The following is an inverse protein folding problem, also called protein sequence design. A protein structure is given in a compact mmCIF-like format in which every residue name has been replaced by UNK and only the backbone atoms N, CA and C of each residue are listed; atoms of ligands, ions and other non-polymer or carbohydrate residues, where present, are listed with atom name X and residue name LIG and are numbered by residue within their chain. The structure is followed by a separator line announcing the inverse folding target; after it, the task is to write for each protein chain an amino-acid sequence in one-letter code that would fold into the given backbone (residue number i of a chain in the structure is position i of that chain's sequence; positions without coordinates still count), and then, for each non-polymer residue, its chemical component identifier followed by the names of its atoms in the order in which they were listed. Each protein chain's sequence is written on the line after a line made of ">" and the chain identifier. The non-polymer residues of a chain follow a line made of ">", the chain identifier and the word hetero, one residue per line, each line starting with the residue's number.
data_IF_142848174728
#
_entry.id   IF_142848174728
#
_cell.length_a   1.000
_cell.length_b   1.000
_cell.length_c   1.000
_cell.angle_alpha   90.00
_cell.angle_beta   90.00
_cell.angle_gamma   90.00
#
_symmetry.space_group_name_H-M   'P 1'
#
loop_
_entity.id
_entity.type
_entity.pdbx_description
1 polymer ?
#
# COMPACT_ATOMS: atom_id res chain seq x y z
N UNK A 1 0.06 25.45 13.13
CA UNK A 1 -0.66 24.83 12.27
C UNK A 1 -1.56 25.51 10.92
N UNK A 2 -1.11 26.26 10.16
CA UNK A 2 -1.23 26.81 9.15
C UNK A 2 -2.17 25.53 8.36
N UNK A 3 -1.76 24.33 8.07
CA UNK A 3 -2.27 23.36 7.06
C UNK A 3 -4.18 23.31 7.56
N UNK A 4 -3.88 22.73 8.88
CA UNK A 4 -4.84 22.22 9.87
C UNK A 4 -6.22 23.23 9.44
N UNK A 5 -5.76 24.68 9.80
CA UNK A 5 -6.40 25.86 9.87
C UNK A 5 -7.36 26.41 8.75
N UNK A 6 -6.49 26.06 7.98
CA UNK A 6 -7.13 26.43 6.11
C UNK A 6 -8.11 25.17 6.10
N UNK A 7 -7.76 23.82 6.30
CA UNK A 7 -8.84 22.38 5.58
C UNK A 7 -10.12 22.46 7.17
N UNK A 8 -10.10 23.18 8.11
CA UNK A 8 -10.97 23.33 8.91
C UNK A 8 -12.11 24.07 8.19
N UNK A 9 -11.12 25.75 8.36
CA UNK A 9 -12.58 26.76 7.56
C UNK A 9 -12.73 26.48 6.06
N UNK A 10 -12.24 25.43 5.34
CA UNK A 10 -12.70 25.03 4.22
C UNK A 10 -14.22 24.20 4.32
N UNK A 11 -13.77 23.42 5.14
CA UNK A 11 -14.41 22.70 5.41
C UNK A 11 -16.08 23.01 6.65
N UNK A 12 -15.92 24.27 7.20
CA UNK A 12 -17.24 24.59 7.63
C UNK A 12 -18.19 25.40 6.47
N UNK A 13 -19.72 24.73 7.10
CA UNK A 13 -20.37 25.12 6.09
C UNK A 13 -20.37 24.52 4.68
N UNK A 14 -21.25 25.38 3.67
CA UNK A 14 -21.10 24.70 2.90
C UNK A 14 -20.25 25.44 1.65
N UNK A 15 -19.34 25.85 1.81
CA UNK A 15 -17.78 26.62 1.13
C UNK A 15 -17.73 25.82 0.11
N UNK A 16 -17.20 24.71 0.03
CA UNK A 16 -17.10 23.74 -0.60
C UNK A 16 -17.51 22.08 -0.78
N UNK A 17 -18.05 21.74 -2.14
CA UNK A 17 -18.57 20.48 -1.88
C UNK A 17 -17.85 19.10 -1.38
N UNK A 18 -16.51 18.93 -1.21
CA UNK A 18 -15.91 17.98 -0.61
C UNK A 18 -14.51 18.54 -0.73
N UNK A 19 -13.70 17.83 0.40
CA UNK A 19 -12.20 18.02 0.23
C UNK A 19 -11.54 16.56 0.32
N UNK A 20 -10.87 16.35 -0.70
CA UNK A 20 -10.03 15.20 -0.42
C UNK A 20 -8.84 15.31 -0.20
N UNK A 21 -8.25 14.72 0.82
CA UNK A 21 -6.74 14.39 1.04
C UNK A 21 -6.57 13.08 0.55
N UNK A 22 -5.16 13.15 -0.07
CA UNK A 22 -4.79 12.01 -0.74
C UNK A 22 -3.54 11.43 0.86
N UNK A 23 -3.59 9.86 0.60
CA UNK A 23 -1.97 9.93 1.90
C UNK A 23 -1.65 8.68 0.83
N UNK A 24 -0.32 8.71 0.02
CA UNK A 24 0.22 7.99 -0.44
C UNK A 24 0.74 6.87 0.74
N UNK A 25 1.01 5.71 1.20
CA UNK A 25 1.60 4.58 1.70
C UNK A 25 1.03 3.01 1.20
N UNK A 26 2.31 2.28 1.07
CA UNK A 26 2.33 1.39 -0.28
C UNK A 26 2.18 0.06 0.98
N UNK A 27 1.99 0.10 2.19
CA UNK A 27 2.74 -0.88 3.35
C UNK A 27 2.68 -0.98 4.41
N UNK A 28 2.82 -1.82 5.54
CA UNK A 28 2.46 -1.17 6.87
C UNK A 28 4.02 -1.11 8.05
N UNK A 29 3.76 -0.25 8.49
CA UNK A 29 4.67 0.15 9.85
C UNK A 29 6.21 0.41 9.15
N UNK A 30 7.19 -0.16 9.65
CA UNK A 30 8.66 -0.46 8.82
C UNK A 30 9.06 -0.72 7.77
N UNK A 31 7.93 -1.85 7.28
CA UNK A 31 7.74 -1.56 5.74
C UNK A 31 7.84 -0.48 5.08
N UNK A 32 7.10 0.38 5.34
CA UNK A 32 6.55 2.11 4.72
C UNK A 32 7.88 2.72 5.10
N UNK A 33 8.42 2.68 6.45
CA UNK A 33 9.73 3.75 6.30
C UNK A 33 10.84 2.92 5.57
N UNK A 34 10.90 2.05 5.24
CA UNK A 34 12.26 1.55 4.74
C UNK A 34 12.24 1.95 2.95
N UNK A 35 10.35 1.53 2.55
CA UNK A 35 10.47 1.84 0.92
C UNK A 35 10.51 3.48 1.27
N UNK A 36 10.24 4.22 1.90
CA UNK A 36 9.76 5.45 1.52
C UNK A 36 10.62 6.43 2.96
N UNK A 37 12.38 6.23 2.69
CA UNK A 37 12.95 6.91 3.90
C UNK A 37 12.66 8.51 3.86
N UNK A 38 12.53 8.56 5.38
CA UNK A 38 12.37 9.68 5.69
C UNK A 38 10.35 9.52 6.58
N UNK A 39 9.76 8.43 6.11
CA UNK A 39 8.47 8.83 6.70
C UNK A 39 8.85 8.14 8.01
N UNK A 40 7.70 8.57 8.79
CA UNK A 40 7.76 8.20 10.52
C UNK A 40 6.24 7.83 9.99
N UNK A 41 5.75 6.34 10.23
CA UNK A 41 4.85 5.81 9.88
C UNK A 41 3.47 6.32 11.23
N UNK A 42 4.56 6.36 12.10
CA UNK A 42 3.41 6.81 13.80
C UNK A 42 2.89 7.73 13.40
N UNK A 43 3.61 8.63 12.91
CA UNK A 43 3.66 10.36 12.79
C UNK A 43 2.17 10.65 11.47
N UNK A 44 2.66 9.64 10.56
CA UNK A 44 1.54 9.62 9.38
C UNK A 44 0.17 9.09 9.79
N UNK A 45 0.29 8.03 10.62
CA UNK A 45 -1.10 7.72 10.85
C UNK A 45 -1.67 8.95 11.75
N UNK A 46 -1.06 9.22 13.07
CA UNK A 46 -1.59 10.32 14.16
C UNK A 46 -2.11 11.52 13.14
N UNK A 47 -1.32 12.09 12.18
CA UNK A 47 -1.90 13.13 11.10
C UNK A 47 -3.15 12.62 10.69
N UNK A 48 -3.29 11.41 10.28
CA UNK A 48 -4.44 11.34 9.19
C UNK A 48 -5.43 11.12 10.42
N UNK A 49 -5.70 10.91 12.16
CA UNK A 49 -6.26 11.02 13.10
C UNK A 49 -7.01 12.16 13.53
N UNK A 50 -5.81 13.06 13.67
CA UNK A 50 -6.12 14.51 13.47
C UNK A 50 -6.66 15.29 12.61
N UNK A 51 -6.48 14.81 11.17
CA UNK A 51 -7.21 15.16 10.26
C UNK A 51 -8.87 14.68 10.40
N UNK A 52 -9.13 13.66 10.77
CA UNK A 52 -10.17 12.97 10.49
C UNK A 52 -11.26 13.64 11.58
N UNK A 53 -10.43 13.91 12.63
CA UNK A 53 -10.98 14.68 14.35
C UNK A 53 -11.29 16.18 14.42
N UNK A 54 -10.31 16.99 13.39
CA UNK A 54 -10.59 17.98 13.39
C UNK A 54 -11.22 19.02 12.12
N UNK A 55 -10.87 18.46 11.67
CA UNK A 55 -11.76 18.65 9.94
C UNK A 55 -13.15 18.64 10.02
N UNK A 56 -14.29 19.52 9.87
CA UNK A 56 -15.97 19.09 9.99
C UNK A 56 -16.16 18.30 8.62
N UNK A 57 -16.87 17.87 8.34
CA UNK A 57 -17.44 17.14 7.47
C UNK A 57 -17.53 17.77 6.30
N UNK A 58 -17.68 17.04 5.49
CA UNK A 58 -17.68 17.08 4.01
C UNK A 58 -16.05 16.62 3.49
N UNK A 59 -15.45 15.74 4.42
CA UNK A 59 -13.81 15.41 3.75
C UNK A 59 -13.75 13.87 3.91
N UNK A 60 -12.80 13.53 3.33
CA UNK A 60 -12.40 12.22 2.93
C UNK A 60 -10.60 12.31 2.84
N UNK A 61 -9.99 11.11 3.62
CA UNK A 61 -9.12 10.55 3.19
C UNK A 61 -8.96 9.42 2.20
N UNK A 62 -8.23 9.19 1.26
CA UNK A 62 -7.92 8.15 0.43
C UNK A 62 -6.84 8.07 0.17
N UNK A 63 -6.20 6.67 0.87
CA UNK A 63 -4.63 6.40 0.64
C UNK A 63 -4.54 5.81 -0.56
N UNK A 64 -3.46 5.97 -1.18
CA UNK A 64 -2.85 5.37 -2.37
C UNK A 64 -2.13 4.54 -2.24
N UNK A 65 -2.08 3.60 -2.63
CA UNK A 65 -1.21 1.75 -2.20
C UNK A 65 -0.57 1.32 -3.78
N UNK A 66 0.23 1.78 -3.95
CA UNK A 66 0.86 1.52 -5.21
C UNK A 66 1.60 0.16 -5.08
N UNK A 67 0.39 -0.97 -6.02
CA UNK A 67 0.74 -1.91 -5.86
C UNK A 67 2.66 -2.66 -6.67
N UNK A 68 2.98 -3.25 -5.90
CA UNK A 68 3.96 -3.27 -6.20
C UNK A 68 5.06 -4.74 -5.64
N UNK A 69 5.80 -5.44 -5.71
CA UNK A 69 6.18 -6.62 -4.73
C UNK A 69 6.65 -6.40 -3.49
N UNK A 70 6.81 -4.73 -2.97
CA UNK A 70 7.14 -4.62 -1.68
C UNK A 70 5.99 -4.39 -0.78
N UNK A 71 4.78 -3.75 -1.73
CA UNK A 71 3.19 -3.23 -0.77
C UNK A 71 2.71 -4.73 -0.11
N UNK A 72 2.63 -5.98 -0.92
CA UNK A 72 1.80 -7.19 -0.39
C UNK A 72 2.69 -7.44 0.89
N UNK A 73 4.08 -8.01 1.33
CA UNK A 73 4.02 -7.94 2.62
C UNK A 73 3.45 -7.62 4.13
N UNK A 74 2.43 -5.92 3.72
CA UNK A 74 2.25 -5.68 5.01
C UNK A 74 1.18 -5.19 4.54
N UNK A 75 0.64 -5.73 3.38
CA UNK A 75 -0.63 -5.08 2.86
C UNK A 75 -2.42 -5.27 3.89
N UNK A 76 -2.55 -6.83 4.29
CA UNK A 76 -3.08 -7.01 5.04
C UNK A 76 -3.55 -6.18 6.75
N UNK A 77 -2.16 -5.72 6.92
CA UNK A 77 -2.11 -4.51 8.05
C UNK A 77 -2.57 -3.57 7.86
N UNK A 78 -2.20 -2.55 6.89
CA UNK A 78 -2.74 -1.53 6.30
C UNK A 78 -4.11 -1.48 5.47
N UNK A 79 -4.98 -2.57 5.25
CA UNK A 79 -5.80 -2.75 5.10
C UNK A 79 -6.81 -2.56 6.57
N UNK A 80 -6.57 -3.51 7.42
CA UNK A 80 -6.97 -3.85 8.63
C UNK A 80 -6.80 -2.27 9.45
N UNK A 81 -6.02 -1.98 9.05
CA UNK A 81 -6.10 -0.47 9.66
C UNK A 81 -7.17 0.97 9.10
N UNK A 82 -7.07 0.82 7.59
CA UNK A 82 -8.06 1.30 6.69
C UNK A 82 -9.58 0.89 6.88
N UNK A 83 -9.75 -0.27 7.87
CA UNK A 83 -11.13 -0.65 8.23
C UNK A 83 -11.41 -0.11 9.63
N UNK A 84 -10.26 -0.02 10.11
CA UNK A 84 -10.40 0.72 11.78
C UNK A 84 -10.87 1.96 11.67
N UNK A 85 -10.22 3.08 10.56
CA UNK A 85 -10.07 4.01 10.45
C UNK A 85 -11.68 4.37 10.14
N UNK A 86 -11.67 3.48 8.71
CA UNK A 86 -13.86 3.43 8.90
C UNK A 86 -14.43 3.14 9.82
N UNK A 87 -14.85 2.34 11.25
CA UNK A 87 -15.39 2.13 12.19
C UNK A 87 -15.13 3.39 12.99
N UNK A 88 -14.04 4.00 13.22
CA UNK A 88 -14.15 5.25 13.82
C UNK A 88 -14.46 6.66 13.20
N UNK A 89 -14.58 6.90 12.10
CA UNK A 89 -14.85 7.80 11.44
C UNK A 89 -15.43 7.74 10.31
N UNK A 90 -16.17 6.84 10.16
CA UNK A 90 -17.13 6.86 8.83
C UNK A 90 -18.87 6.22 9.16
N UNK A 91 -19.12 7.49 9.91
CA UNK A 91 -20.98 7.60 10.38
C UNK A 91 -21.92 7.63 9.74
N UNK A 92 -21.80 8.67 9.18
CA UNK A 92 -22.40 9.48 8.16
C UNK A 92 -22.61 9.20 6.61
N UNK A 93 -21.48 9.12 6.52
CA UNK A 93 -20.60 8.71 4.94
C UNK A 93 -19.61 7.71 4.82
N UNK A 94 -19.44 7.62 4.07
CA UNK A 94 -17.97 7.23 4.06
C UNK A 94 -16.76 8.05 3.76
N UNK A 95 -15.79 7.72 4.84
CA UNK A 95 -14.78 8.79 4.96
C UNK A 95 -13.66 8.51 4.30
N UNK A 96 -13.18 7.12 4.66
CA UNK A 96 -11.94 6.38 4.22
C UNK A 96 -12.08 5.85 3.11
N UNK A 97 -10.85 6.00 1.88
CA UNK A 97 -11.02 5.36 0.69
C UNK A 97 -9.44 4.97 0.48
N UNK A 98 -9.48 3.72 -0.04
CA UNK A 98 -7.73 3.55 -1.15
C UNK A 98 -8.08 3.41 -2.62
N UNK A 99 -6.97 3.48 -3.02
CA UNK A 99 -7.19 2.96 -4.25
C UNK A 99 -5.91 2.06 -4.28
N UNK A 100 -5.55 1.19 -5.67
CA UNK A 100 -3.87 0.30 -5.57
C UNK A 100 -3.94 0.51 -7.16
N UNK A 101 -3.25 1.83 -7.21
CA UNK A 101 -2.84 1.67 -8.47
C UNK A 101 -1.53 0.77 -8.83
N UNK A 102 -1.91 0.07 -10.03
CA UNK A 102 -0.19 -0.65 -10.29
C UNK A 102 0.63 -0.13 -10.65
N UNK A 103 1.91 -0.39 -10.44
CA UNK A 103 3.38 -0.37 -10.87
C UNK A 103 3.49 -0.97 -11.99
N UNK A 104 3.66 0.35 -13.13
CA UNK A 104 4.79 -0.42 -14.29
C UNK A 104 5.67 -0.46 -14.52
N UNK A 105 6.43 0.52 -13.89
CA UNK A 105 8.15 0.83 -14.14
C UNK A 105 8.63 1.52 -12.40
N UNK A 106 9.91 0.82 -11.89
CA UNK A 106 10.57 0.03 -12.70
C UNK A 106 10.09 -1.14 -12.20
N UNK A 107 10.83 -1.63 -13.72
CA UNK A 107 10.50 -3.47 -13.65
C UNK A 107 10.98 -4.11 -13.00
N UNK A 108 12.06 -3.79 -12.41
CA UNK A 108 12.68 -4.88 -11.69
C UNK A 108 11.80 -4.43 -10.27
N UNK A 109 10.86 -4.03 -9.38
CA UNK A 109 9.77 -3.62 -8.61
C UNK A 109 8.28 -4.12 -8.69
N UNK A 110 7.99 -4.54 -10.16
CA UNK A 110 6.98 -4.89 -11.10
C UNK A 110 6.49 -6.87 -10.20
N UNK A 111 5.13 -6.34 -9.32
CA UNK A 111 5.01 -7.66 -9.54
C UNK A 111 4.87 -8.76 -10.29
N UNK A 112 5.13 -8.67 -11.59
CA UNK A 112 5.20 -9.72 -12.32
C UNK A 112 6.99 -10.87 -12.15
N UNK A 113 7.91 -10.53 -11.70
CA UNK A 113 8.75 -11.12 -11.01
C UNK A 113 8.65 -11.55 -9.54
N UNK A 114 7.75 -11.58 -8.99
CA UNK A 114 6.59 -11.24 -7.27
C UNK A 114 6.85 -13.11 -7.42
N UNK A 115 7.52 -13.34 -6.19
CA UNK A 115 7.64 -15.05 -5.96
C UNK A 115 6.09 -15.53 -5.42
N UNK A 116 6.08 -17.23 -5.90
CA UNK A 116 4.77 -17.82 -5.59
C UNK A 116 4.81 -17.13 -4.06
N UNK A 117 5.06 -17.05 -3.30
CA UNK A 117 4.78 -16.88 -1.81
C UNK A 117 4.00 -15.65 -1.82
N UNK A 118 4.49 -14.37 -2.21
CA UNK A 118 4.05 -13.28 -2.40
C UNK A 118 2.02 -13.63 -3.29
N UNK A 119 2.35 -14.16 -4.07
CA UNK A 119 1.28 -14.37 -4.84
C UNK A 119 -0.08 -15.35 -3.93
N UNK A 120 0.61 -15.77 -3.16
CA UNK A 120 -0.24 -16.53 -2.05
C UNK A 120 -0.61 -16.08 -1.35
N UNK A 121 0.11 -14.83 -1.10
CA UNK A 121 -0.06 -13.87 0.02
C UNK A 121 -1.52 -12.98 -0.32
N UNK A 122 -1.24 -12.34 -1.48
CA UNK A 122 -1.99 -11.63 -2.26
C UNK A 122 -3.87 -12.28 -2.30
N UNK A 123 -3.47 -13.67 -2.69
CA UNK A 123 -4.82 -14.37 -2.51
C UNK A 123 -5.11 -14.37 -1.50
N UNK A 124 -4.73 -14.71 -0.28
CA UNK A 124 -5.15 -14.67 0.80
C UNK A 124 -5.80 -13.48 1.54
N UNK A 125 -4.84 -12.46 1.11
CA UNK A 125 -5.39 -11.29 1.25
C UNK A 125 -6.92 -10.61 0.72
N UNK A 126 -7.00 -11.02 -0.45
CA UNK A 126 -8.35 -10.88 -1.48
C UNK A 126 -9.46 -11.65 -0.51
N UNK A 127 -9.26 -13.24 -0.05
CA UNK A 127 -10.19 -13.91 0.50
C UNK A 127 -10.45 -12.93 2.06
N UNK A 128 -9.86 -12.70 2.37
CA UNK A 128 -9.98 -12.14 3.26
C UNK A 128 -10.75 -10.77 3.56
N UNK A 129 -10.65 -9.96 2.26
CA UNK A 129 -11.44 -8.99 1.74
C UNK A 129 -13.16 -9.15 1.27
N UNK A 130 -12.89 -10.50 0.83
CA UNK A 130 -14.10 -11.31 0.81
C UNK A 130 -15.26 -11.66 1.71
N UNK A 131 -14.16 -11.80 2.84
CA UNK A 131 -15.01 -12.24 4.11
C UNK A 131 -15.31 -10.75 4.93
N UNK A 132 -14.69 -9.72 4.78
CA UNK A 132 -15.30 -7.89 4.88
C UNK A 132 -15.73 -7.35 4.49
N UNK A 133 -16.51 -8.06 3.57
CA UNK A 133 -17.52 -6.87 2.79
C UNK A 133 -18.25 -6.18 3.70
N UNK A 134 -19.10 -4.65 3.12
CA UNK A 134 -19.98 -4.41 3.63
C UNK A 134 -20.61 -4.58 3.13
N UNK A 135 -21.84 -4.05 4.19
CA UNK A 135 -23.70 -5.03 3.96
C UNK A 135 -24.62 -3.64 4.18
N UNK A 136 -26.07 -3.87 3.62
CA UNK A 136 -26.96 -2.94 3.83
C UNK A 136 -27.17 -2.18 4.88
N UNK A 137 -26.81 -2.89 5.67
CA UNK A 137 -27.07 -2.54 7.42
C UNK A 137 -25.85 -1.62 8.01
N UNK A 138 -24.46 -1.81 7.11
CA UNK A 138 -23.33 -1.35 7.28
C UNK A 138 -22.39 -1.11 5.96
N UNK A 139 -22.74 -0.03 5.89
CA UNK A 139 -22.19 0.45 4.25
C UNK A 139 -21.24 0.97 4.08
N UNK A 140 -20.39 1.54 5.49
CA UNK A 140 -18.88 2.07 5.64
C UNK A 140 -18.02 1.19 6.22
N UNK A 141 -17.97 0.08 6.83
CA UNK A 141 -17.19 -0.42 7.42
C UNK A 141 -16.54 -1.63 6.76
N UNK A 142 -17.19 -2.26 6.16
CA UNK A 142 -16.51 -3.39 5.27
C UNK A 142 -15.36 -2.58 3.87
N UNK A 143 -15.32 -3.86 3.03
CA UNK A 143 -14.92 -3.74 1.98
C UNK A 143 -16.13 -3.42 0.97
N UNK A 144 -15.78 -2.54 -0.41
CA UNK A 144 -16.83 -2.74 -1.75
C UNK A 144 -15.96 -3.81 -2.37
N UNK A 145 -16.83 -3.97 -3.22
CA UNK A 145 -16.81 -5.03 -4.25
C UNK A 145 -15.93 -4.44 -5.23
N UNK A 146 -15.75 -3.36 -6.01
CA UNK A 146 -14.86 -2.77 -6.60
C UNK A 146 -13.73 -2.74 -5.97
N UNK A 147 -13.00 -2.57 -4.66
CA UNK A 147 -11.73 -2.72 -4.23
C UNK A 147 -11.13 -4.16 -4.36
N UNK A 148 -12.18 -5.36 -3.62
CA UNK A 148 -11.93 -6.40 -4.04
C UNK A 148 -11.27 -7.00 -5.53
N UNK A 149 -12.12 -6.02 -6.92
CA UNK A 149 -12.02 -6.06 -7.62
C UNK A 149 -10.84 -5.48 -8.57
N UNK A 150 -10.27 -4.63 -7.83
CA UNK A 150 -8.86 -4.02 -7.92
C UNK A 150 -7.67 -4.80 -7.83
N UNK A 151 -7.90 -5.77 -5.93
CA UNK A 151 -6.62 -6.37 -6.19
C UNK A 151 -6.92 -7.91 -7.22
N UNK A 152 -7.77 -8.30 -7.60
CA UNK A 152 -8.46 -9.24 -8.25
C UNK A 152 -7.43 -9.06 -9.61
N UNK A 153 -7.47 -7.42 -9.95
CA UNK A 153 -6.71 -6.97 -11.62
C UNK A 153 -5.01 -7.72 -11.00
N UNK A 154 -4.43 -6.76 -10.33
CA UNK A 154 -3.22 -7.07 -9.02
C UNK A 154 -2.52 -8.52 -9.49
N UNK A 155 -3.37 -9.72 -8.89
CA UNK A 155 -3.15 -10.72 -8.88
C UNK A 155 -3.42 -11.64 -10.60
N UNK A 156 -4.45 -11.18 -10.92
CA UNK A 156 -4.28 -11.18 -13.19
C UNK A 156 -3.47 -11.00 -13.54
N UNK A 157 -2.68 -9.67 -13.51
CA UNK A 157 -1.21 -9.31 -13.49
C UNK A 157 0.13 -9.87 -13.33
N UNK A 158 0.00 -10.35 -12.29
CA UNK A 158 1.18 -11.09 -11.39
C UNK A 158 0.78 -12.81 -12.57
N UNK A 159 0.15 -13.08 -12.68
CA UNK A 159 -0.78 -14.61 -13.46
C UNK A 159 -0.08 -14.45 -14.91
N UNK A 160 -0.53 -13.31 -15.24
CA UNK A 160 -0.60 -13.39 -16.73
C UNK A 160 1.01 -12.72 -17.29
N UNK A 161 2.06 -12.74 -16.58
CA UNK A 161 3.64 -12.43 -16.67
C UNK A 161 3.62 -13.41 -17.85
N UNK A 162 4.16 -13.29 -18.55
CA UNK A 162 5.04 -13.86 -20.28
C UNK A 162 6.36 -13.63 -20.33
N UNK A 163 7.26 -13.20 -19.11
CA UNK A 163 8.72 -12.50 -18.83
C UNK A 163 9.55 -13.95 -19.32
N UNK A 164 10.24 -13.82 -20.26
CA UNK A 164 11.73 -15.16 -20.68
C UNK A 164 12.61 -15.33 -19.47
N UNK A 165 13.28 -16.39 -19.24
CA UNK A 165 13.73 -16.89 -17.98
C UNK A 165 14.85 -15.78 -18.22
N UNK A 166 15.15 -15.24 -19.00
CA UNK A 166 16.25 -14.31 -18.64
C UNK A 166 16.18 -12.89 -18.56
N UNK A 167 14.84 -12.50 -19.03
CA UNK A 167 14.66 -11.21 -18.98
C UNK A 167 14.14 -11.05 -16.81
N UNK A 168 13.62 -12.47 -16.52
CA UNK A 168 13.06 -12.67 -15.24
C UNK A 168 14.85 -12.29 -14.37
N UNK A 169 15.41 -13.11 -14.85
CA UNK A 169 16.81 -12.90 -14.01
C UNK A 169 17.56 -11.46 -13.79
N UNK A 170 17.28 -10.81 -15.11
CA UNK A 170 17.86 -9.38 -15.08
C UNK A 170 17.06 -8.64 -14.00
N UNK A 171 15.95 -8.47 -14.06
CA UNK A 171 14.93 -7.86 -13.28
C UNK A 171 15.28 -8.32 -11.86
N UNK A 172 15.54 -9.60 -11.42
CA UNK A 172 15.84 -10.13 -10.06
C UNK A 172 17.11 -9.39 -9.80
N UNK A 173 18.35 -8.95 -10.73
CA UNK A 173 19.79 -8.98 -10.87
C UNK A 173 19.77 -7.42 -10.18
N UNK A 174 19.05 -6.77 -10.99
CA UNK A 174 18.63 -5.12 -10.94
C UNK A 174 18.02 -5.22 -9.55
N UNK A 175 16.55 -6.19 -8.86
CA UNK A 175 16.32 -5.75 -7.54
C UNK A 175 17.48 -5.91 -6.69
N UNK A 176 18.25 -7.00 -7.16
CA UNK A 176 19.40 -7.11 -5.88
C UNK A 176 20.15 -5.85 -5.78
N UNK A 177 20.74 -5.40 -6.56
CA UNK A 177 21.90 -3.82 -7.04
C UNK A 177 21.30 -2.83 -6.36
N UNK A 178 19.88 -2.44 -6.82
CA UNK A 178 19.19 -1.15 -6.34
C UNK A 178 18.82 -1.05 -4.82
N UNK A 179 18.66 -2.44 -4.43
CA UNK A 179 18.13 -2.36 -2.47
C UNK A 179 19.62 -2.55 -1.58
N UNK A 180 20.32 -3.50 -2.39
CA UNK A 180 22.12 -3.20 -1.79
C UNK A 180 22.59 -1.92 -1.40
N UNK A 181 22.25 -1.47 -2.21
CA UNK A 181 22.78 0.25 -2.58
C UNK A 181 22.18 1.53 -1.56
N UNK A 182 20.85 0.51 -1.89
CA UNK A 182 19.24 1.16 -0.76
C UNK A 182 20.42 1.32 0.82
N UNK A 183 20.41 -0.30 0.52
CA UNK A 183 20.85 -0.33 2.20
C UNK A 183 22.36 0.51 2.19
N UNK A 184 23.22 0.54 1.56
CA UNK A 184 24.49 1.21 1.92
C UNK A 184 24.39 2.94 1.87
N UNK A 185 22.86 3.50 1.34
CA UNK A 185 23.37 4.70 1.17
C UNK A 185 22.58 5.41 1.80
N UNK A 186 21.44 4.40 2.98
CA UNK A 186 20.53 5.08 3.28
C UNK A 186 21.13 4.27 5.11
N UNK A 187 22.15 3.94 5.46
CA UNK A 187 22.45 2.69 6.72
C UNK A 187 21.06 1.88 7.03
N UNK A 188 19.93 1.55 6.01
CA UNK A 188 18.88 0.50 6.33
C UNK A 188 19.44 -1.21 5.90
N UNK A 189 18.71 -1.93 6.47
CA UNK A 189 18.71 -3.45 5.87
C UNK A 189 17.34 -4.05 5.82
N UNK A 190 17.54 -4.23 4.02
CA UNK A 190 16.18 -4.86 3.23
C UNK A 190 15.48 -6.13 4.68
N UNK A 191 16.47 -7.27 4.68
CA UNK A 191 15.95 -8.07 5.67
C UNK A 191 15.16 -8.07 7.12
N UNK A 192 15.95 -6.53 7.29
CA UNK A 192 15.18 -6.59 8.71
C UNK A 192 13.66 -5.69 8.53
N UNK A 193 13.52 -5.32 7.41
CA UNK A 193 12.36 -4.49 7.15
C UNK A 193 11.72 -5.74 6.32
N UNK A 194 12.22 -6.49 5.65
CA UNK A 194 10.99 -8.09 4.78
C UNK A 194 11.85 -8.69 5.15
N UNK A 195 11.64 -9.55 6.28
CA UNK A 195 12.48 -11.16 6.79
C UNK A 195 11.42 -12.40 5.99
N UNK A 196 10.73 -11.47 5.35
CA UNK A 196 9.75 -12.96 4.73
C UNK A 196 10.25 -12.89 3.27
N UNK A 197 10.88 -11.82 2.51
CA UNK A 197 11.57 -11.88 1.10
C UNK A 197 13.09 -12.60 1.59
N UNK A 198 13.57 -13.23 2.37
CA UNK A 198 14.96 -13.75 2.30
C UNK A 198 15.24 -14.83 1.14
N UNK A 199 13.90 -15.82 1.17
CA UNK A 199 14.79 -16.46 -0.30
C UNK A 199 14.27 -16.11 -1.46
N UNK A 200 13.81 -14.83 -1.60
CA UNK A 200 13.66 -14.47 -2.71
C UNK A 200 14.91 -12.95 -3.22
N UNK A 201 15.31 -12.53 -1.91
CA UNK A 201 16.65 -11.82 -1.60
C UNK A 201 17.97 -12.68 -2.39
N UNK A 202 17.95 -13.49 -1.77
CA UNK A 202 19.16 -14.46 -2.19
C UNK A 202 19.29 -15.09 -3.55
N UNK A 203 18.05 -14.96 -4.23
CA UNK A 203 17.83 -15.66 -5.19
C UNK A 203 18.44 -14.43 -6.29
N UNK A 204 17.51 -13.28 -5.66
CA UNK A 204 18.26 -11.96 -6.50
C UNK A 204 19.25 -11.51 -6.24
N UNK A 205 20.38 -12.21 -5.14
CA UNK A 205 22.05 -11.94 -5.05
C UNK A 205 22.33 -12.72 -6.45
N UNK A 206 21.93 -14.04 -6.28
CA UNK A 206 22.59 -14.72 -7.18
C UNK A 206 22.45 -14.34 -8.58
N UNK A 207 21.35 -14.24 -8.98
CA UNK A 207 21.09 -13.55 -10.55
C UNK A 207 22.11 -11.97 -9.96
N UNK A 208 21.97 -11.04 -9.72
CA UNK A 208 23.60 -10.15 -9.67
C UNK A 208 24.79 -10.85 -9.85
N UNK A 209 25.15 -12.13 -9.43
CA UNK A 209 26.56 -12.30 -9.52
C UNK A 209 26.52 -12.61 -10.94
N UNK A 210 25.58 -13.31 -11.37
CA UNK A 210 25.80 -13.82 -12.79
C UNK A 210 25.97 -13.10 -14.12
N UNK A 211 24.86 -11.43 -13.96
CA UNK A 211 24.89 -10.67 -14.78
C UNK A 211 25.82 -9.38 -14.94
#
# INVERSE_FOLDING_TARGET
>A
DKYMSYVTRLCEGEKIEHFMQYVSVDTYGDQAEYIRNGLDFNRLLENVHRFLIEAPGRNSVTFIITMNMLSIPGLDKLLYEILQLRDSYSDTYQRIWFDTPLLRQPAWLSLEIAPKSLRNKLNHVKLWMESELETADDPFHGFKDYEIQRIQRDIDWMNNSNLSRVETQRRMADFFKFFNEHDNRRHTIFLAAFPELESFWDQCREAAKND
#
